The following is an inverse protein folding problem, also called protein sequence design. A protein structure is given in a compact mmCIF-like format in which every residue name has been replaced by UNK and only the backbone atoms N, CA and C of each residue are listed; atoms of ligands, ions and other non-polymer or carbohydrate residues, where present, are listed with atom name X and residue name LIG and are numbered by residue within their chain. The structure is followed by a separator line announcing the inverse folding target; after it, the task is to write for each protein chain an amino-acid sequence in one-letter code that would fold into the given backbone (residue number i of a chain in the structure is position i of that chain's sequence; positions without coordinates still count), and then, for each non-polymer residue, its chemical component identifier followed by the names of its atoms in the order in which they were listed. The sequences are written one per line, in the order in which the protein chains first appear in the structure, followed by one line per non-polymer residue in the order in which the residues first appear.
data_IF_269586288697
#
_entry.id   IF_269586288697
#
_cell.length_a   1.000
_cell.length_b   1.000
_cell.length_c   1.000
_cell.angle_alpha   90.00
_cell.angle_beta   90.00
_cell.angle_gamma   90.00
#
_symmetry.space_group_name_H-M   'P 1'
#
loop_
_entity.id
_entity.type
_entity.pdbx_description
1 polymer ?
#
# COMPACT_ATOMS: atom_id res chain seq x y z
N UNK A 1 50.69 3.38 35.72
CA UNK A 1 50.85 2.13 34.46
C UNK A 1 49.74 2.10 34.04
N UNK A 2 50.10 1.53 32.95
CA UNK A 2 49.04 1.09 32.08
C UNK A 2 48.97 -0.11 31.24
N UNK A 3 47.62 -1.18 31.77
CA UNK A 3 48.36 -2.31 30.55
C UNK A 3 46.97 -2.17 29.85
N UNK A 4 47.73 -2.57 28.85
CA UNK A 4 46.50 -3.13 27.56
C UNK A 4 46.55 -4.61 27.33
N UNK A 5 45.42 -4.85 27.44
CA UNK A 5 45.14 -6.59 26.98
C UNK A 5 44.38 -6.28 25.49
N UNK A 6 44.83 -7.14 24.58
CA UNK A 6 44.52 -7.38 23.44
C UNK A 6 43.26 -8.60 23.12
N UNK A 7 42.32 -7.74 22.45
CA UNK A 7 41.62 -8.61 22.50
C UNK A 7 41.43 -9.15 20.73
N UNK A 8 42.07 -10.54 20.71
CA UNK A 8 42.05 -11.38 19.69
C UNK A 8 40.68 -11.70 18.75
N UNK A 9 40.61 -11.57 17.49
CA UNK A 9 39.08 -11.67 16.87
C UNK A 9 39.51 -13.61 17.14
N UNK A 10 38.37 -13.77 17.33
CA UNK A 10 37.91 -14.99 16.59
C UNK A 10 36.96 -14.92 15.45
N UNK A 11 37.25 -15.26 13.96
CA UNK A 11 37.23 -15.60 12.88
C UNK A 11 36.04 -16.98 13.14
N UNK A 12 34.40 -16.91 12.99
CA UNK A 12 33.74 -17.96 13.15
C UNK A 12 33.72 -18.33 11.49
N UNK A 13 34.16 -19.40 10.74
CA UNK A 13 34.25 -19.86 9.87
C UNK A 13 32.98 -20.97 10.04
N UNK A 14 31.70 -20.56 9.76
CA UNK A 14 30.79 -21.54 9.59
C UNK A 14 30.84 -22.24 8.20
N UNK A 15 31.08 -22.89 8.18
CA UNK A 15 31.24 -24.48 7.21
C UNK A 15 29.71 -25.16 7.56
N UNK A 16 28.50 -24.41 7.29
CA UNK A 16 27.15 -24.73 7.29
C UNK A 16 27.11 -26.39 6.72
N UNK A 17 27.07 -27.27 7.06
CA UNK A 17 26.21 -28.53 6.12
C UNK A 17 25.07 -28.45 6.32
N UNK A 18 24.31 -27.39 5.10
CA UNK A 18 23.10 -27.40 4.65
C UNK A 18 22.77 -28.92 4.99
N UNK A 19 21.48 -29.27 5.67
CA UNK A 19 21.08 -30.25 5.56
C UNK A 19 20.15 -30.53 3.73
N UNK A 20 20.44 -31.85 3.74
CA UNK A 20 19.55 -32.01 2.09
C UNK A 20 18.22 -31.44 1.63
N UNK A 21 17.45 -30.96 2.40
CA UNK A 21 16.12 -30.58 2.55
C UNK A 21 16.12 -29.26 2.63
N UNK A 22 17.14 -28.07 3.26
CA UNK A 22 17.75 -26.89 2.56
C UNK A 22 17.97 -26.58 1.11
N UNK A 23 18.99 -27.61 0.76
CA UNK A 23 19.50 -27.37 -0.68
C UNK A 23 18.70 -27.52 -1.89
N UNK A 24 17.37 -28.21 -1.40
CA UNK A 24 16.25 -28.52 -2.35
C UNK A 24 15.15 -27.42 -2.25
N UNK A 25 14.86 -26.67 -1.25
CA UNK A 25 13.85 -25.49 -0.95
C UNK A 25 14.98 -24.30 -1.63
N UNK A 26 16.37 -24.45 -1.61
CA UNK A 26 17.34 -23.17 -2.08
C UNK A 26 17.16 -22.46 -3.60
N UNK A 27 17.37 -24.29 -3.96
CA UNK A 27 17.13 -24.74 -5.37
C UNK A 27 15.60 -24.34 -5.94
N UNK A 28 14.84 -24.73 -5.79
CA UNK A 28 13.27 -23.81 -5.83
C UNK A 28 13.21 -22.71 -5.73
N UNK A 29 13.41 -22.05 -4.49
CA UNK A 29 13.58 -19.94 -4.49
C UNK A 29 13.82 -19.30 -5.64
N UNK A 30 15.55 -20.18 -5.74
CA UNK A 30 16.12 -19.46 -7.04
C UNK A 30 15.50 -19.51 -8.21
N UNK A 31 15.14 -20.82 -9.17
CA UNK A 31 14.24 -20.89 -10.27
C UNK A 31 13.35 -20.04 -10.05
N UNK A 32 12.40 -20.09 -8.77
CA UNK A 32 11.25 -18.75 -8.97
C UNK A 32 11.48 -18.10 -8.98
N UNK A 33 12.79 -17.26 -8.80
CA UNK A 33 13.28 -15.87 -8.80
C UNK A 33 13.62 -15.75 -10.27
N UNK A 34 14.28 -16.71 -10.76
CA UNK A 34 14.66 -16.20 -12.28
C UNK A 34 13.16 -16.21 -12.73
N UNK A 35 12.01 -17.17 -13.11
CA UNK A 35 11.19 -16.83 -13.82
C UNK A 35 10.56 -15.82 -13.34
N UNK A 36 10.29 -15.25 -12.67
CA UNK A 36 9.85 -13.57 -12.22
C UNK A 36 11.48 -12.76 -12.92
N UNK A 37 12.50 -12.86 -12.89
CA UNK A 37 13.13 -12.02 -13.39
C UNK A 37 12.84 -11.99 -14.90
N UNK A 38 13.09 -13.14 -15.46
CA UNK A 38 12.71 -12.81 -16.99
C UNK A 38 11.06 -12.38 -17.27
N UNK A 39 10.01 -12.68 -16.76
CA UNK A 39 9.08 -11.64 -16.94
C UNK A 39 8.71 -10.63 -16.57
N UNK A 40 9.72 -10.24 -15.53
CA UNK A 40 9.71 -8.61 -15.31
C UNK A 40 10.78 -7.75 -16.37
N UNK A 41 11.40 -8.74 -16.98
CA UNK A 41 12.39 -7.94 -17.99
C UNK A 41 11.61 -7.96 -19.67
N UNK A 42 10.68 -8.98 -19.63
CA UNK A 42 10.02 -9.15 -20.36
C UNK A 42 8.79 -7.96 -20.60
N UNK A 43 8.40 -7.63 -19.39
CA UNK A 43 7.03 -6.63 -19.29
C UNK A 43 7.78 -4.96 -19.01
N UNK A 44 9.08 -5.23 -19.14
CA UNK A 44 10.03 -3.84 -18.84
C UNK A 44 9.85 -3.33 -20.57
N UNK A 45 10.19 -4.68 -21.48
CA UNK A 45 11.03 -4.75 -23.12
C UNK A 45 9.77 -4.27 -23.74
N UNK A 46 8.23 -4.93 -23.37
CA UNK A 46 6.95 -4.76 -24.01
C UNK A 46 6.37 -3.13 -23.82
N UNK A 47 7.20 -1.96 -22.82
CA UNK A 47 6.84 -1.02 -22.08
C UNK A 47 5.73 -0.71 -21.36
N UNK A 48 5.00 -2.23 -20.76
CA UNK A 48 4.34 -2.28 -19.93
C UNK A 48 4.63 -0.95 -18.45
N UNK A 49 6.09 -1.02 -17.60
CA UNK A 49 6.79 -0.53 -16.82
C UNK A 49 7.89 -0.31 -17.33
N UNK A 50 8.26 1.22 -16.59
CA UNK A 50 9.55 1.29 -16.86
C UNK A 50 10.72 1.07 -15.70
N UNK A 51 10.29 0.43 -14.72
CA UNK A 51 10.39 -0.01 -13.22
C UNK A 51 9.92 -1.04 -12.77
N UNK A 52 10.60 -2.31 -12.53
CA UNK A 52 9.87 -3.15 -11.15
C UNK A 52 10.49 -3.48 -10.03
N UNK A 53 10.23 -3.81 -9.22
CA UNK A 53 10.68 -4.36 -7.98
C UNK A 53 9.32 -5.71 -7.30
N UNK A 54 9.96 -6.54 -7.31
CA UNK A 54 9.16 -8.09 -6.56
C UNK A 54 9.83 -8.64 -5.90
N UNK A 55 9.42 -8.53 -4.54
CA UNK A 55 10.07 -9.67 -3.45
C UNK A 55 8.73 -10.30 -2.69
N UNK A 56 9.27 -11.46 -1.91
CA UNK A 56 8.14 -12.91 -1.61
C UNK A 56 8.96 -12.70 0.10
N UNK A 57 7.96 -13.02 1.10
CA UNK A 57 8.30 -13.79 2.49
C UNK A 57 9.87 -14.65 1.74
N UNK A 58 10.04 -15.51 2.74
CA UNK A 58 11.21 -16.92 2.86
C UNK A 58 12.29 -16.86 1.19
N UNK A 59 13.33 -16.07 1.46
CA UNK A 59 14.46 -16.85 0.82
C UNK A 59 14.45 -16.27 -0.68
N UNK A 60 13.45 -15.99 -1.51
CA UNK A 60 14.10 -15.79 -2.40
C UNK A 60 14.94 -14.28 -2.78
N UNK A 61 15.81 -13.90 -3.53
CA UNK A 61 16.83 -12.55 -4.02
C UNK A 61 15.47 -11.88 -4.40
N UNK A 62 15.20 -10.71 -3.92
CA UNK A 62 14.20 -9.80 -5.09
C UNK A 62 14.43 -9.48 -6.15
N UNK A 63 13.64 -9.28 -7.28
CA UNK A 63 13.66 -8.57 -8.19
C UNK A 63 13.71 -7.17 -8.49
N UNK A 64 14.79 -6.84 -8.85
CA UNK A 64 14.60 -5.16 -9.34
C UNK A 64 15.12 -5.35 -10.89
N UNK A 65 14.35 -5.13 -12.23
CA UNK A 65 14.80 -4.36 -13.33
C UNK A 65 14.49 -3.37 -13.44
N UNK A 66 14.91 -2.45 -14.75
CA UNK A 66 14.09 -1.38 -15.30
C UNK A 66 14.87 -0.09 -14.33
N UNK A 67 14.18 1.21 -14.56
CA UNK A 67 14.54 2.68 -14.07
C UNK A 67 13.43 3.12 -13.65
N UNK A 68 14.16 4.27 -12.71
CA UNK A 68 13.20 5.22 -11.54
C UNK A 68 12.42 6.26 -12.56
N UNK A 69 12.67 6.62 -14.04
CA UNK A 69 12.02 7.47 -14.23
C UNK A 69 12.09 7.25 -16.22
N UNK A 70 11.18 8.06 -17.20
CA UNK A 70 11.29 7.87 -17.84
C UNK A 70 12.41 8.28 -18.95
N UNK A 71 13.29 8.90 -18.41
CA UNK A 71 14.60 9.42 -18.99
C UNK A 71 15.06 7.99 -19.32
N UNK A 72 16.23 8.54 -20.61
CA UNK A 72 17.05 7.29 -20.91
C UNK A 72 18.49 6.58 -19.91
N UNK A 73 18.34 8.08 -18.96
CA UNK A 73 19.64 8.27 -18.14
C UNK A 73 18.92 7.59 -16.84
N UNK A 74 17.86 7.80 -16.53
CA UNK A 74 17.50 7.33 -15.13
C UNK A 74 18.16 6.37 -14.82
N UNK A 75 18.00 6.62 -13.52
CA UNK A 75 19.10 5.30 -12.47
C UNK A 75 18.01 4.21 -12.43
N UNK A 76 18.38 2.93 -11.95
CA UNK A 76 18.34 1.54 -12.27
C UNK A 76 17.46 1.98 -11.04
N UNK A 77 16.30 0.61 -11.21
CA UNK A 77 15.63 0.62 -10.42
C UNK A 77 16.15 -0.62 -8.61
N UNK A 78 16.39 0.02 -7.55
CA UNK A 78 17.06 -0.74 -6.55
C UNK A 78 16.33 -1.04 -5.15
N UNK A 79 17.13 -1.65 -4.15
CA UNK A 79 16.16 -1.58 -2.83
C UNK A 79 16.11 -0.67 -2.46
N UNK A 80 16.97 0.65 -2.27
CA UNK A 80 16.39 1.59 -2.09
C UNK A 80 15.49 2.81 -2.68
N UNK A 81 14.93 2.75 -3.64
CA UNK A 81 13.86 3.14 -4.82
C UNK A 81 12.39 2.81 -4.20
N UNK A 82 12.40 4.29 -3.92
CA UNK A 82 10.87 4.47 -3.51
C UNK A 82 10.12 4.78 -4.44
N UNK A 83 8.81 4.16 -4.61
CA UNK A 83 7.66 4.21 -4.99
C UNK A 83 6.24 4.76 -4.77
N UNK A 84 5.72 5.43 -5.37
CA UNK A 84 3.95 6.36 -4.82
C UNK A 84 3.42 4.99 -4.45
N UNK A 85 3.22 4.94 -3.92
CA UNK A 85 2.14 3.75 -3.47
C UNK A 85 0.35 3.62 -3.72
N UNK A 86 0.17 4.58 -4.29
CA UNK A 86 -1.02 5.05 -4.84
C UNK A 86 -2.40 4.06 -4.09
N UNK A 87 -2.75 3.57 -4.04
CA UNK A 87 -4.08 3.12 -3.21
C UNK A 87 -3.50 1.99 -2.36
N UNK A 88 -2.41 1.33 -2.14
CA UNK A 88 -1.74 0.73 -1.42
C UNK A 88 -1.45 0.90 0.23
N UNK A 89 -1.51 2.59 0.21
CA UNK A 89 -1.87 3.84 1.26
C UNK A 89 -2.81 2.97 1.96
N UNK A 90 -3.48 3.10 1.44
CA UNK A 90 -5.13 2.28 2.19
C UNK A 90 -5.25 1.13 2.91
N UNK A 91 -3.74 0.62 2.79
CA UNK A 91 -3.67 -0.77 3.59
C UNK A 91 -3.03 -0.12 4.86
N UNK A 92 -2.16 0.95 4.64
CA UNK A 92 -1.07 1.49 6.08
C UNK A 92 -2.69 2.04 6.82
N UNK A 93 -2.99 3.20 6.18
CA UNK A 93 -4.48 4.09 6.70
C UNK A 93 -5.50 3.10 7.62
N UNK A 94 -5.60 1.70 6.92
CA UNK A 94 -6.56 0.76 7.58
C UNK A 94 -5.48 0.05 8.87
N UNK A 95 -4.43 -0.10 8.83
CA UNK A 95 -3.48 -0.61 9.78
C UNK A 95 -3.12 0.23 10.95
N UNK A 96 -3.16 1.74 10.57
CA UNK A 96 -3.34 2.71 11.38
C UNK A 96 -4.90 2.54 12.15
N UNK A 97 -5.55 2.77 11.72
CA UNK A 97 -6.75 2.27 12.70
C UNK A 97 -7.47 1.02 13.15
N UNK A 98 -6.28 0.42 12.67
CA UNK A 98 -6.75 -1.28 13.65
C UNK A 98 -6.12 -1.36 15.01
N UNK A 99 -4.92 -0.02 14.78
CA UNK A 99 -4.19 0.02 16.05
C UNK A 99 -4.93 0.81 17.24
N UNK A 100 -6.09 1.83 16.66
CA UNK A 100 -6.58 2.88 17.01
C UNK A 100 -7.52 1.70 17.42
N UNK A 101 -8.33 0.96 16.94
CA UNK A 101 -9.56 0.10 17.79
C UNK A 101 -8.69 -0.69 18.46
N UNK A 102 -7.35 -1.55 18.42
CA UNK A 102 -7.35 -2.19 19.63
C UNK A 102 -6.87 -1.32 20.82
N UNK A 103 -6.38 -0.30 20.54
CA UNK A 103 -6.24 0.65 22.34
C UNK A 103 -7.42 1.10 22.56
N UNK A 104 -8.94 0.90 21.59
CA UNK A 104 -10.26 1.49 22.36
C UNK A 104 -10.09 3.02 21.78
N UNK A 105 -9.30 3.46 21.05
CA UNK A 105 -9.58 5.35 20.79
C UNK A 105 -10.31 5.26 19.52
N UNK A 106 -10.60 3.95 18.72
CA UNK A 106 -11.61 4.03 17.58
C UNK A 106 -12.87 3.07 17.60
N UNK A 107 -13.51 3.01 17.83
CA UNK A 107 -14.97 2.21 17.35
C UNK A 107 -15.08 1.85 16.17
N UNK A 108 -15.06 0.86 15.39
CA UNK A 108 -15.05 0.46 13.95
C UNK A 108 -16.90 0.49 14.09
N UNK A 109 -17.59 0.34 14.90
CA UNK A 109 -19.16 -0.11 14.51
C UNK A 109 -19.70 1.39 15.13
N UNK A 110 -19.20 2.38 15.44
CA UNK A 110 -19.40 3.89 15.84
C UNK A 110 -19.65 4.42 14.74
N UNK A 111 -20.72 5.36 14.71
CA UNK A 111 -21.02 6.49 13.54
C UNK A 111 -19.80 7.47 13.19
N UNK A 112 -19.40 7.24 11.78
CA UNK A 112 -18.07 8.15 11.59
C UNK A 112 -18.19 9.43 12.38
N UNK A 113 -19.37 9.69 12.00
CA UNK A 113 -19.45 11.58 12.87
C UNK A 113 -19.48 11.37 14.09
N UNK A 114 -19.14 10.59 15.24
CA UNK A 114 -18.75 10.94 16.45
C UNK A 114 -17.26 11.54 16.34
N UNK A 115 -16.69 11.08 15.50
CA UNK A 115 -14.83 11.41 15.28
C UNK A 115 -15.12 12.59 14.81
N UNK A 116 -16.41 13.02 13.37
CA UNK A 116 -16.18 13.95 12.98
C UNK A 116 -17.54 14.67 12.95
N UNK A 117 -17.81 15.67 14.19
CA UNK A 117 -19.25 15.87 14.30
C UNK A 117 -19.53 17.25 12.96
N UNK A 118 -18.58 17.71 12.40
CA UNK A 118 -18.94 18.68 11.74
C UNK A 118 -19.55 18.36 10.19
N UNK A 119 -19.10 16.95 10.19
CA UNK A 119 -20.18 16.26 8.51
C UNK A 119 -21.69 16.50 8.14
N UNK A 120 -21.85 17.18 7.05
CA UNK A 120 -23.56 17.66 7.01
C UNK A 120 -24.62 16.48 7.06
N UNK A 121 -24.15 14.80 7.76
CA UNK A 121 -24.89 13.92 8.26
C UNK A 121 -24.98 14.36 9.72
N UNK A 122 -24.12 15.17 10.50
CA UNK A 122 -24.39 14.92 11.62
C UNK A 122 -24.50 14.00 12.66
N UNK A 123 -25.10 14.50 13.45
CA UNK A 123 -26.02 12.99 14.89
C UNK A 123 -27.18 12.00 14.11
N UNK A 124 -27.56 12.34 12.59
CA UNK A 124 -28.29 11.34 12.72
C UNK A 124 -27.78 10.07 11.31
N UNK A 125 -26.33 10.28 11.25
CA UNK A 125 -25.95 9.59 10.66
C UNK A 125 -25.72 7.85 10.80
N UNK A 126 -25.32 7.06 9.88
CA UNK A 126 -25.68 5.57 10.22
C UNK A 126 -24.50 4.68 9.78
N UNK A 127 -23.61 5.64 9.13
CA UNK A 127 -22.43 5.32 8.47
C UNK A 127 -21.68 4.65 9.35
N UNK A 128 -21.05 4.28 9.56
CA UNK A 128 -20.02 3.23 10.67
C UNK A 128 -18.67 3.56 9.88
N UNK A 129 -17.55 3.85 11.10
CA UNK A 129 -16.24 3.27 10.48
C UNK A 129 -15.66 2.38 9.73
N UNK A 130 -16.40 1.35 10.04
CA UNK A 130 -16.55 -0.17 9.28
C UNK A 130 -16.85 -0.03 7.93
N UNK A 131 -18.21 0.93 7.79
CA UNK A 131 -18.33 1.12 6.22
C UNK A 131 -17.59 1.95 5.50
N UNK A 132 -16.69 2.95 6.13
CA UNK A 132 -15.81 3.64 5.16
C UNK A 132 -14.61 2.19 4.71
N UNK A 133 -14.43 1.72 5.55
CA UNK A 133 -12.92 0.61 5.37
C UNK A 133 -13.47 -0.56 4.72
N UNK A 134 -14.65 -0.66 4.18
CA UNK A 134 -14.80 -1.57 3.47
C UNK A 134 -15.42 -1.40 2.10
N UNK A 135 -15.46 0.25 1.98
CA UNK A 135 -16.36 0.57 0.64
C UNK A 135 -17.72 0.52 0.59
N UNK A 136 -18.62 0.32 1.86
CA UNK A 136 -19.96 -0.14 1.90
C UNK A 136 -20.80 1.15 2.74
N UNK A 137 -20.09 2.47 2.60
CA UNK A 137 -20.35 3.54 2.99
C UNK A 137 -22.03 4.00 2.28
N UNK A 138 -21.92 3.81 0.55
CA UNK A 138 -22.60 4.89 -0.08
C UNK A 138 -21.88 5.85 -0.60
N UNK A 139 -21.12 5.90 -0.55
CA UNK A 139 -20.04 7.56 -0.68
C UNK A 139 -19.56 7.24 -2.40
N UNK A 140 -19.81 7.93 -3.24
CA UNK A 140 -19.26 7.84 -4.40
C UNK A 140 -18.11 8.67 -4.54
N UNK A 141 -17.08 8.32 -5.54
CA UNK A 141 -15.79 9.00 -5.44
C UNK A 141 -15.72 10.42 -5.13
N UNK A 142 -14.50 11.51 -5.34
CA UNK A 142 -14.52 12.72 -4.92
C UNK A 142 -14.61 13.57 -6.59
N UNK A 143 -15.55 14.57 -6.81
CA UNK A 143 -16.01 15.23 -7.73
C UNK A 143 -14.26 15.37 -8.72
N UNK A 144 -13.91 14.90 -8.58
CA UNK A 144 -12.48 14.67 -9.27
C UNK A 144 -11.99 15.82 -10.47
N UNK A 145 -12.75 15.81 -11.26
CA UNK A 145 -12.69 16.75 -12.62
C UNK A 145 -12.54 18.71 -11.73
N UNK A 146 -13.53 18.44 -10.62
CA UNK A 146 -13.74 19.96 -10.30
C UNK A 146 -12.40 20.84 -9.64
N UNK A 147 -11.57 19.52 -8.82
CA UNK A 147 -10.39 19.70 -8.29
C UNK A 147 -9.22 19.77 -8.87
N UNK A 148 -9.48 19.16 -10.04
CA UNK A 148 -8.08 18.51 -11.02
C UNK A 148 -8.28 19.45 -12.47
N UNK A 149 -9.14 20.35 -12.78
CA UNK A 149 -9.37 20.58 -14.05
C UNK A 149 -9.32 22.32 -13.64
N UNK A 150 -9.70 22.86 -12.52
CA UNK A 150 -9.49 24.14 -11.84
C UNK A 150 -9.12 24.14 -10.48
N UNK A 151 -7.74 24.34 -9.81
CA UNK A 151 -7.84 24.32 -8.56
C UNK A 151 -8.07 25.37 -7.80
N UNK A 152 -8.04 26.94 -9.13
CA UNK A 152 -8.24 28.37 -8.57
C UNK A 152 -9.13 28.35 -8.45
N UNK A 153 -10.16 27.85 -8.92
CA UNK A 153 -11.67 27.98 -9.00
C UNK A 153 -12.89 27.03 -7.91
N UNK A 154 -11.54 26.19 -7.79
CA UNK A 154 -12.42 25.37 -6.63
C UNK A 154 -11.78 25.12 -5.11
N UNK A 155 -10.94 26.31 -5.03
CA UNK A 155 -10.46 26.43 -3.76
C UNK A 155 -9.17 25.28 -2.80
N UNK A 156 -8.65 24.91 -4.14
CA UNK A 156 -7.63 23.47 -3.61
C UNK A 156 -7.57 23.22 -2.22
N UNK A 157 -6.84 23.17 -1.60
CA UNK A 157 -7.08 22.35 0.16
C UNK A 157 -8.64 23.20 0.61
N UNK A 158 -8.58 23.74 0.47
CA UNK A 158 -9.76 24.59 1.23
C UNK A 158 -11.16 23.96 0.86
N UNK A 159 -10.82 23.76 -0.42
CA UNK A 159 -12.61 22.62 -1.40
C UNK A 159 -12.28 21.65 -1.17
N UNK A 160 -11.10 21.25 -1.00
CA UNK A 160 -11.13 19.71 -0.34
C UNK A 160 -12.03 19.58 0.85
N UNK A 161 -11.62 20.51 1.51
CA UNK A 161 -11.93 20.21 3.37
C UNK A 161 -13.24 20.55 3.35
N UNK A 162 -14.18 21.47 2.14
CA UNK A 162 -15.62 21.48 1.97
C UNK A 162 -16.09 20.46 1.62
N UNK A 163 -15.50 19.71 0.45
CA UNK A 163 -16.16 17.89 0.20
C UNK A 163 -15.98 17.54 0.96
N UNK A 164 -15.15 17.25 1.88
CA UNK A 164 -15.12 16.22 2.60
C UNK A 164 -16.08 16.73 3.93
N UNK A 165 -16.62 17.65 4.44
CA UNK A 165 -17.68 17.85 4.88
C UNK A 165 -19.05 17.19 4.70
N UNK A 166 -19.13 17.99 3.48
CA UNK A 166 -20.84 18.55 2.85
C UNK A 166 -21.38 17.21 2.00
N UNK A 167 -20.37 16.23 1.30
CA UNK A 167 -20.77 14.97 0.51
C UNK A 167 -21.51 14.30 1.36
N UNK A 168 -22.44 14.04 0.67
CA UNK A 168 -23.79 13.28 0.70
C UNK A 168 -23.50 11.69 0.01
N UNK A 169 -24.06 10.79 0.47
CA UNK A 169 -24.04 9.25 -0.29
C UNK A 169 -24.94 9.48 -1.20
N UNK A 170 -24.19 8.77 -2.10
CA UNK A 170 -24.86 8.81 -3.17
C UNK A 170 -26.11 7.54 -3.69
N UNK A 171 -25.80 6.39 -2.72
CA UNK A 171 -26.26 5.39 -2.89
C UNK A 171 -26.45 5.04 -1.31
N UNK A 172 -27.58 3.52 -1.07
CA UNK A 172 -28.04 3.49 0.49
C UNK A 172 -26.62 3.11 0.62
N UNK A 173 -26.46 2.87 2.33
CA UNK A 173 -25.53 2.27 2.92
C UNK A 173 -25.49 0.27 2.63
N UNK A 174 -24.64 0.30 2.48
CA UNK A 174 -24.41 -1.37 2.60
C UNK A 174 -24.38 -1.29 1.07
N UNK A 175 -24.16 -0.60 0.62
CA UNK A 175 -23.91 -1.02 -1.10
C UNK A 175 -21.99 -1.02 -1.57
N UNK A 176 -21.34 -1.72 -2.27
CA UNK A 176 -19.80 -1.34 -2.52
C UNK A 176 -20.08 -0.46 -3.77
N UNK A 177 -18.96 0.38 -3.51
CA UNK A 177 -18.63 2.02 -3.83
C UNK A 177 -17.54 1.73 -3.84
N UNK A 178 -16.21 1.68 -4.27
CA UNK A 178 -14.73 1.65 -4.29
C UNK A 178 -14.49 3.50 -4.27
N UNK A 179 -14.33 3.63 -3.00
CA UNK A 179 -13.92 4.94 -3.57
C UNK A 179 -13.06 5.80 -2.59
N UNK A 180 -12.00 6.55 -3.46
CA UNK A 180 -11.25 7.44 -2.17
C UNK A 180 -11.66 8.40 -1.39
N UNK A 181 -12.78 8.56 -1.48
CA UNK A 181 -13.63 10.13 0.04
C UNK A 181 -13.70 8.69 0.78
N UNK A 182 -13.76 8.02 0.36
CA UNK A 182 -14.16 7.03 1.93
C UNK A 182 -12.57 6.83 3.09
N UNK A 183 -11.82 6.73 2.57
CA UNK A 183 -10.57 6.58 2.96
C UNK A 183 -9.86 8.24 3.56
N UNK A 184 -9.88 9.25 2.57
CA UNK A 184 -10.42 10.66 2.88
C UNK A 184 -10.94 11.13 4.22
N UNK A 185 -12.32 10.22 4.31
CA UNK A 185 -12.76 10.18 5.59
C UNK A 185 -12.53 9.30 6.97
N UNK A 186 -11.93 8.61 6.29
CA UNK A 186 -11.08 7.58 7.52
C UNK A 186 -9.68 7.85 8.20
N UNK A 187 -9.29 8.89 7.15
CA UNK A 187 -7.70 9.10 7.87
C UNK A 187 -8.19 10.45 8.56
N UNK A 188 -9.44 11.09 8.32
CA UNK A 188 -9.64 12.38 9.60
C UNK A 188 -10.61 11.74 10.37
N UNK A 189 -11.33 10.85 10.76
CA UNK A 189 -11.78 9.70 11.78
C UNK A 189 -10.56 9.40 12.87
N UNK A 190 -9.00 8.63 11.76
CA UNK A 190 -8.12 8.25 12.30
C UNK A 190 -7.47 9.13 13.44
N UNK A 191 -6.85 10.69 12.68
CA UNK A 191 -6.56 11.70 12.87
C UNK A 191 -7.70 12.35 14.47
N UNK A 192 -8.94 12.42 14.63
CA UNK A 192 -9.41 12.58 15.79
C UNK A 192 -9.00 11.78 16.96
N UNK A 193 -9.71 10.53 16.67
CA UNK A 193 -9.32 9.47 17.66
C UNK A 193 -8.08 9.21 18.20
N UNK A 194 -7.30 9.31 17.31
CA UNK A 194 -6.05 9.40 17.90
C UNK A 194 -4.82 10.57 18.09
N UNK A 195 -5.51 11.75 17.97
CA UNK A 195 -5.04 13.17 18.26
C UNK A 195 -4.07 13.50 17.40
N UNK A 196 -3.69 12.54 16.49
CA UNK A 196 -2.12 13.39 15.63
C UNK A 196 -2.79 13.38 14.57
N UNK A 197 -1.50 14.08 13.12
CA UNK A 197 -1.56 14.01 11.95
C UNK A 197 -1.61 12.70 11.70
N UNK A 198 -2.23 11.98 10.33
CA UNK A 198 -2.17 10.83 9.87
C UNK A 198 -0.28 10.09 9.63
N UNK A 199 0.20 11.13 8.77
CA UNK A 199 1.47 10.86 9.21
C UNK A 199 2.22 10.20 9.94
N UNK A 200 2.24 11.13 10.78
CA UNK A 200 2.77 10.79 12.62
C UNK A 200 2.42 9.66 13.26
N UNK A 201 0.64 9.35 13.25
CA UNK A 201 0.37 8.14 13.54
C UNK A 201 0.44 6.80 12.53
N UNK A 202 0.72 7.19 11.35
CA UNK A 202 1.43 5.70 10.65
C UNK A 202 3.30 5.72 11.66
N UNK A 203 3.89 6.81 11.47
CA UNK A 203 4.99 6.61 11.76
C UNK A 203 5.35 5.71 13.08
N UNK A 204 4.23 6.78 13.93
CA UNK A 204 4.48 5.75 15.60
C UNK A 204 3.92 4.54 15.97
N UNK A 205 2.49 4.44 14.84
CA UNK A 205 1.86 3.20 14.85
C UNK A 205 2.15 1.77 14.09
N UNK A 206 2.89 1.92 13.03
CA UNK A 206 3.09 1.13 11.84
C UNK A 206 4.36 0.77 11.39
N UNK A 207 4.57 2.36 10.72
CA UNK A 207 6.27 2.04 10.33
C UNK A 207 7.29 2.02 11.51
N UNK A 208 7.62 2.58 12.65
CA UNK A 208 8.13 2.41 13.74
C UNK A 208 8.32 1.00 14.01
N UNK A 209 7.44 0.87 14.26
CA UNK A 209 7.10 -0.98 15.06
C UNK A 209 7.83 -1.92 14.09
N UNK A 210 7.69 -1.60 12.63
CA UNK A 210 7.74 -2.78 11.21
C UNK A 210 9.31 -2.28 11.24
N UNK A 211 10.02 -1.30 11.66
CA UNK A 211 11.40 -0.97 11.07
C UNK A 211 10.90 -0.53 9.93
N UNK A 212 10.10 0.17 9.09
CA UNK A 212 9.71 1.10 7.84
C UNK A 212 10.48 2.17 7.38
N UNK A 213 11.77 2.16 7.94
CA UNK A 213 12.78 3.96 7.89
C UNK A 213 12.24 4.61 6.74
N UNK A 214 12.09 3.71 5.46
CA UNK A 214 12.19 4.50 4.19
C UNK A 214 10.87 4.80 3.38
N UNK A 215 9.66 4.58 4.18
CA UNK A 215 8.39 4.74 4.40
C UNK A 215 7.53 6.41 5.07
N UNK A 216 6.44 7.02 3.92
CA UNK A 216 6.33 8.66 4.61
C UNK A 216 5.11 8.79 3.59
N UNK A 217 4.52 10.25 3.95
CA UNK A 217 3.64 10.13 3.14
C UNK A 217 4.05 11.79 2.52
N UNK A 218 4.10 11.60 0.92
CA UNK A 218 4.43 13.20 0.16
C UNK A 218 3.88 14.51 1.42
N UNK A 219 4.89 15.40 0.91
CA UNK A 219 5.94 15.32 0.15
C UNK A 219 6.80 14.66 0.57
N UNK A 220 7.98 13.92 0.04
CA UNK A 220 9.17 13.17 0.05
C UNK A 220 10.31 13.73 0.08
N UNK A 221 11.23 13.53 0.50
CA UNK A 221 13.03 14.05 0.36
C UNK A 221 13.08 13.71 -1.00
N UNK A 222 13.73 13.65 -1.88
CA UNK A 222 14.53 13.55 -2.99
C UNK A 222 15.50 13.67 -2.67
N UNK A 223 16.23 11.93 -2.22
CA UNK A 223 17.52 11.73 -2.07
C UNK A 223 18.38 10.71 -3.06
N UNK A 224 17.47 10.83 -4.77
CA UNK A 224 17.94 10.17 -5.79
C UNK A 224 17.64 8.88 -5.37
N UNK A 225 16.71 8.87 -4.91
CA UNK A 225 15.99 7.22 -4.95
C UNK A 225 14.25 7.04 -4.92
N UNK A 226 14.09 8.36 -5.16
CA UNK A 226 12.42 8.62 -5.40
C UNK A 226 12.05 8.45 -7.03
N UNK A 227 11.14 7.66 -7.18
CA UNK A 227 10.68 7.34 -8.68
C UNK A 227 10.07 8.92 -9.43
N UNK A 228 10.30 8.88 -10.32
CA UNK A 228 9.14 10.19 -11.51
C UNK A 228 8.29 9.14 -12.57
N UNK A 229 7.25 9.36 -11.62
CA UNK A 229 5.80 8.83 -12.24
C UNK A 229 5.38 9.34 -13.35
N UNK A 230 5.71 8.70 -14.92
CA UNK A 230 5.87 8.82 -16.00
C UNK A 230 4.58 9.49 -16.22
N UNK A 231 3.38 9.25 -15.76
CA UNK A 231 2.03 9.70 -16.15
C UNK A 231 2.20 11.46 -15.89
N UNK A 232 1.51 12.08 -17.41
CA UNK A 232 1.19 13.16 -17.51
C UNK A 232 -0.06 13.74 -16.45
N UNK A 233 0.12 14.82 -16.19
CA UNK A 233 -0.88 15.72 -15.74
C UNK A 233 -2.04 15.69 -16.39
N UNK A 234 -3.29 16.28 -16.28
CA UNK A 234 -4.38 16.43 -16.96
C UNK A 234 -4.09 17.88 -18.29
N UNK A 235 -3.33 19.10 -17.27
CA UNK A 235 -2.66 20.50 -17.70
C UNK A 235 -1.28 19.81 -18.98
N UNK A 236 -1.58 18.40 -18.87
CA UNK A 236 -0.45 18.05 -20.33
C UNK A 236 1.12 18.41 -19.49
N UNK A 237 1.34 18.73 -18.08
CA UNK A 237 2.87 18.89 -17.42
C UNK A 237 3.21 17.16 -17.17
N UNK A 238 4.40 17.41 -17.10
CA UNK A 238 5.18 16.22 -16.81
C UNK A 238 5.23 16.25 -14.64
N UNK A 239 5.14 15.11 -14.26
CA UNK A 239 5.38 15.23 -12.60
C UNK A 239 6.41 15.33 -12.77
N UNK A 240 6.64 15.64 -11.22
CA UNK A 240 8.09 15.94 -10.61
C UNK A 240 8.51 14.53 -9.71
N UNK A 241 9.97 14.68 -9.91
CA UNK A 241 10.27 13.18 -8.82
C UNK A 241 9.61 13.49 -7.59
N UNK A 242 8.96 12.62 -6.79
CA UNK A 242 8.45 12.29 -5.89
C UNK A 242 7.25 13.14 -5.40
N UNK A 243 6.30 13.79 -6.63
CA UNK A 243 5.51 14.45 -6.74
C UNK A 243 4.01 12.74 -7.09
N UNK A 244 3.54 13.06 -5.82
CA UNK A 244 2.12 12.24 -5.67
C UNK A 244 0.91 11.89 -6.57
N UNK A 245 0.94 10.78 -7.58
CA UNK A 245 0.23 10.63 -8.59
C UNK A 245 -1.11 10.99 -8.37
N UNK A 246 -1.91 10.68 -7.32
CA UNK A 246 -3.07 10.91 -6.75
C UNK A 246 -3.53 12.58 -6.92
N UNK A 247 -4.54 13.41 -7.75
CA UNK A 247 -4.36 14.55 -7.55
C UNK A 247 -5.38 15.77 -6.03
N UNK A 248 -6.26 14.51 -5.77
CA UNK A 248 -6.78 14.92 -4.70
C UNK A 248 -5.73 14.67 -3.49
N UNK A 249 -4.74 13.64 -3.17
CA UNK A 249 -4.16 13.43 -2.02
C UNK A 249 -3.13 14.65 -2.38
N UNK A 250 -2.90 15.09 -3.90
CA UNK A 250 -1.88 16.60 -3.98
C UNK A 250 -2.71 17.88 -3.41
N UNK A 251 -4.02 17.94 -4.14
CA UNK A 251 -4.68 19.22 -3.52
C UNK A 251 -5.03 18.94 -2.21
N UNK A 252 -5.17 17.98 -1.17
CA UNK A 252 -5.13 18.08 0.41
C UNK A 252 -4.99 19.13 0.95
N UNK A 253 -3.50 19.68 0.74
CA UNK A 253 -2.27 19.87 1.50
C UNK A 253 -1.80 19.23 2.71
N UNK A 254 -2.08 17.66 3.05
CA UNK A 254 -2.11 17.38 4.08
C UNK A 254 -1.92 15.87 3.82
N UNK A 255 -1.98 15.45 4.68
CA UNK A 255 -1.38 13.62 4.30
C UNK A 255 -2.90 13.34 4.32
N UNK A 256 -3.33 12.49 3.20
CA UNK A 256 -4.61 11.85 3.55
C UNK A 256 -5.21 10.05 3.24
N UNK A 257 -5.75 9.62 3.39
CA UNK A 257 -5.54 8.33 3.56
C UNK A 257 -5.74 7.00 2.58
N UNK A 258 -5.97 8.27 1.13
CA UNK A 258 -6.65 7.61 0.37
C UNK A 258 -5.62 7.23 -0.95
N UNK A 259 -4.02 7.82 -0.39
CA UNK A 259 -2.92 8.09 -1.51
C UNK A 259 -2.55 8.44 -1.12
N UNK A 260 -0.55 8.80 -1.07
CA UNK A 260 0.25 10.05 -0.99
C UNK A 260 1.51 8.88 -0.39
N UNK A 261 1.29 7.75 0.46
CA UNK A 261 2.51 7.31 0.99
C UNK A 261 3.65 6.69 0.04
N UNK A 262 5.06 7.03 -0.02
CA UNK A 262 5.83 6.57 -0.50
C UNK A 262 6.76 5.49 -0.05
N UNK A 263 7.12 4.40 -0.20
CA UNK A 263 8.05 3.48 -0.02
C UNK A 263 8.66 2.52 -0.49
N UNK A 264 9.76 1.62 0.50
CA UNK A 264 10.49 0.86 -1.00
C UNK A 264 10.12 -0.98 -0.64
N UNK A 265 10.54 -1.63 -1.42
CA UNK A 265 10.13 -3.20 -1.77
C UNK A 265 10.61 -3.56 -0.46
N UNK A 266 11.73 -3.16 0.19
CA UNK A 266 12.19 -4.00 1.50
C UNK A 266 11.10 -3.42 2.84
N UNK A 267 10.82 -2.15 2.72
CA UNK A 267 9.59 -1.32 4.04
C UNK A 267 8.04 -2.20 3.74
N UNK A 268 7.71 -2.46 2.28
CA UNK A 268 6.66 -2.79 2.24
C UNK A 268 7.09 -4.38 2.28
N UNK A 269 7.63 -5.50 2.25
CA UNK A 269 8.11 -6.71 2.48
C UNK A 269 8.35 -6.94 4.17
N UNK A 270 8.46 -5.60 4.82
CA UNK A 270 8.46 -6.05 6.45
C UNK A 270 6.78 -6.23 6.59
N UNK A 271 5.95 -4.98 5.93
CA UNK A 271 4.44 -4.73 6.27
C UNK A 271 3.90 -5.98 5.78
N UNK A 272 3.80 -7.00 5.02
CA UNK A 272 3.24 -7.74 4.50
C UNK A 272 3.73 -9.38 5.12
N UNK A 273 4.93 -9.23 5.73
CA UNK A 273 5.64 -10.50 6.56
C UNK A 273 4.50 -10.32 7.83
N UNK A 274 4.94 -9.03 8.34
CA UNK A 274 4.32 -9.12 9.44
C UNK A 274 2.67 -9.26 9.71
N UNK A 275 1.92 -8.75 8.61
CA UNK A 275 0.19 -9.23 8.35
C UNK A 275 0.38 -10.91 8.56
N UNK A 276 1.66 -11.67 8.06
CA UNK A 276 1.56 -12.82 7.33
C UNK A 276 1.60 -13.75 8.84
N UNK A 277 2.54 -13.23 10.00
CA UNK A 277 3.54 -13.85 10.85
C UNK A 277 2.87 -13.17 11.78
N UNK A 278 1.77 -12.77 12.13
CA UNK A 278 1.04 -11.94 13.11
C UNK A 278 1.95 -11.09 14.45
N UNK A 279 2.87 -10.64 14.14
CA UNK A 279 4.20 -10.97 15.56
C UNK A 279 3.98 -9.10 15.98
N UNK A 280 3.76 -8.64 15.19
CA UNK A 280 4.05 -6.92 16.04
C UNK A 280 2.70 -6.34 16.76
N UNK A 281 1.48 -6.84 16.03
CA UNK A 281 0.31 -6.53 16.41
C UNK A 281 -0.34 -7.20 17.83
N UNK A 282 -1.27 -6.65 18.62
CA UNK A 282 -2.44 -7.29 18.96
C UNK A 282 -3.12 -8.57 18.12
N UNK A 283 -3.43 -10.16 18.05
CA UNK A 283 -4.15 -10.38 17.31
C UNK A 283 -5.50 -10.17 16.84
N UNK A 284 -6.48 -9.16 17.54
CA UNK A 284 -7.87 -8.11 16.86
C UNK A 284 -7.38 -7.51 16.18
N UNK A 285 -5.94 -6.84 16.20
CA UNK A 285 -5.47 -5.94 14.76
C UNK A 285 -5.40 -6.75 13.49
N UNK A 286 -4.74 -7.89 13.42
CA UNK A 286 -4.78 -9.32 12.21
C UNK A 286 -6.09 -9.41 11.90
N UNK A 287 -6.78 -9.75 12.85
CA UNK A 287 -8.35 -10.34 12.86
C UNK A 287 -9.23 -8.91 11.78
N UNK A 288 -9.29 -7.68 11.83
CA UNK A 288 -9.52 -6.96 11.53
C UNK A 288 -9.41 -6.53 10.01
N UNK A 289 -8.11 -7.02 10.22
CA UNK A 289 -7.58 -6.70 8.62
C UNK A 289 -7.64 -7.65 7.64
N UNK A 290 -7.72 -8.97 7.87
CA UNK A 290 -8.10 -10.36 7.85
C UNK A 290 -9.27 -10.76 7.21
N UNK A 291 -10.34 -10.62 8.61
CA UNK A 291 -11.75 -10.59 8.53
C UNK A 291 -12.83 -10.18 7.50
N UNK A 292 -13.13 -10.80 6.48
CA UNK A 292 -13.71 -10.49 5.57
C UNK A 292 -15.04 -10.03 5.99
N UNK A 293 -15.94 -8.53 6.55
CA UNK A 293 -16.77 -7.89 7.01
C UNK A 293 -17.86 -7.50 6.54
N UNK A 294 -17.50 -7.42 4.95
CA UNK A 294 -18.68 -7.32 3.48
C UNK A 294 -18.42 -8.03 2.31
N UNK A 295 -19.67 -8.72 2.38
CA UNK A 295 -19.95 -9.62 1.29
C UNK A 295 -21.37 -9.21 0.76
N UNK A 296 -20.98 -8.98 -0.84
CA UNK A 296 -21.79 -8.88 -1.42
C UNK A 296 -21.93 -8.88 -3.24
N UNK A 297 -22.28 -10.19 -3.74
CA UNK A 297 -21.94 -10.59 -4.90
C UNK A 297 -20.63 -11.22 -5.18
N UNK A 298 -19.68 -10.61 -5.87
CA UNK A 298 -18.06 -10.36 -5.74
C UNK A 298 -17.43 -9.87 -5.19
N UNK A 299 -18.14 -8.79 -4.37
CA UNK A 299 -16.90 -8.19 -3.73
C UNK A 299 -17.13 -8.77 -2.34
N UNK A 300 -15.43 -9.18 -1.49
CA UNK A 300 -15.62 -9.24 -0.16
C UNK A 300 -14.69 -8.29 0.27
N UNK A 301 -14.75 -7.58 1.24
CA UNK A 301 -13.90 -6.41 1.95
C UNK A 301 -13.59 -6.99 3.50
N UNK A 302 -12.20 -6.86 3.69
CA UNK A 302 -12.05 -6.79 5.61
C UNK A 302 -11.71 -5.03 5.38
N UNK A 303 -11.25 -4.48 6.79
CA UNK A 303 -10.27 -3.01 6.55
C UNK A 303 -9.54 -3.32 6.04
N UNK A 304 -9.26 -2.42 4.99
CA UNK A 304 -8.42 -2.17 3.88
C UNK A 304 -8.23 -3.09 2.72
N UNK A 305 -8.35 -4.66 2.70
CA UNK A 305 -8.02 -5.11 1.68
C UNK A 305 -9.35 -5.82 1.07
N UNK A 306 -9.35 -6.03 -0.18
CA UNK A 306 -9.71 -7.10 -0.93
C UNK A 306 -9.94 -9.02 -0.90
N UNK A 307 -10.55 -8.98 -0.66
CA UNK A 307 -10.67 -11.07 -0.64
C UNK A 307 -11.46 -11.76 -1.75
N UNK A 308 -11.95 -10.32 -2.64
CA UNK A 308 -12.74 -11.28 -3.54
C UNK A 308 -11.65 -11.42 -5.19
N UNK A 309 -12.27 -11.75 -6.17
CA UNK A 309 -11.95 -12.55 -7.24
C UNK A 309 -10.56 -11.59 -7.81
N UNK A 310 -10.33 -10.89 -7.48
CA UNK A 310 -8.99 -9.97 -7.95
C UNK A 310 -7.48 -10.63 -7.70
N UNK A 311 -7.84 -11.72 -6.70
CA UNK A 311 -6.45 -12.79 -6.29
C UNK A 311 -5.66 -12.99 -7.13
N UNK A 312 -4.75 -12.79 -7.44
CA UNK A 312 -3.46 -14.26 -7.88
C UNK A 312 -4.05 -15.45 -8.43
N UNK A 313 -4.02 -16.12 -9.85
CA UNK A 313 -4.38 -17.07 -9.71
C UNK A 313 -2.94 -18.25 -8.50
N UNK A 314 -3.92 -18.89 -8.55
CA UNK A 314 -3.27 -19.87 -6.87
C UNK A 314 -3.45 -19.49 -5.72
N UNK A 315 -4.01 -18.65 -5.64
CA UNK A 315 -3.92 -18.24 -4.38
C UNK A 315 -5.43 -18.83 -3.71
N UNK A 316 -5.33 -18.86 -2.01
CA UNK A 316 -6.40 -19.19 -1.35
C UNK A 316 -7.91 -18.33 -1.67
N UNK A 317 -9.06 -18.39 -0.59
CA UNK A 317 -9.63 -17.56 -0.58
C UNK A 317 -9.68 -16.82 0.43
N UNK A 318 -8.59 -17.51 1.28
CA UNK A 318 -7.97 -16.56 2.79
C UNK A 318 -7.20 -15.66 2.22
N UNK A 319 -6.87 -15.78 1.14
CA UNK A 319 -6.08 -13.93 0.45
C UNK A 319 -6.10 -12.62 0.89
N UNK A 320 -5.54 -11.99 1.23
CA UNK A 320 -5.84 -10.76 1.61
C UNK A 320 -4.97 -10.06 0.30
N UNK A 321 -5.72 -8.77 -0.46
CA UNK A 321 -4.92 -8.17 -1.20
C UNK A 321 -5.32 -6.66 -1.42
N UNK A 322 -4.64 -6.18 -2.13
CA UNK A 322 -4.58 -4.60 -2.94
C UNK A 322 -4.17 -4.28 -4.15
N UNK A 323 -4.30 -3.36 -5.18
CA UNK A 323 -4.04 -3.05 -6.01
C UNK A 323 -3.71 -1.31 -5.62
N UNK A 324 -2.37 -0.72 -6.52
CA UNK A 324 -2.05 0.58 -6.47
C UNK A 324 -2.21 1.08 -7.70
N UNK A 325 -2.91 2.50 -8.55
CA UNK A 325 -2.91 2.70 -9.98
C UNK A 325 -1.75 2.48 -10.40
N UNK A 326 -1.17 3.49 -9.76
CA UNK A 326 0.79 3.54 -10.41
C UNK A 326 1.40 2.36 -10.83
N UNK A 327 0.77 1.07 -10.19
CA UNK A 327 0.77 0.35 -10.57
C UNK A 327 1.27 -1.33 -9.54
N UNK A 328 1.22 -0.55 -8.34
CA UNK A 328 1.55 -1.42 -7.26
C UNK A 328 0.45 -2.56 -6.94
N UNK A 329 1.06 -3.54 -6.28
CA UNK A 329 0.11 -4.94 -5.67
C UNK A 329 1.23 -5.43 -4.53
N UNK A 330 -0.05 -5.75 -3.39
CA UNK A 330 0.56 -6.56 -2.75
C UNK A 330 -0.60 -7.77 -2.55
N UNK A 331 -0.36 -9.03 -1.84
CA UNK A 331 -0.71 -10.04 -1.58
C UNK A 331 -0.35 -11.03 -0.38
N UNK A 332 -1.22 -10.98 0.67
CA UNK A 332 -0.81 -11.88 1.68
C UNK A 332 -1.62 -13.65 1.72
N UNK A 333 -1.23 -14.16 1.59
CA UNK A 333 -2.53 -15.94 1.78
C UNK A 333 -1.99 -16.30 3.15
N UNK A 334 -2.47 -16.56 4.12
CA UNK A 334 -1.86 -17.53 5.39
C UNK A 334 -2.70 -18.89 5.26
N UNK A 335 -3.00 -20.00 4.38
CA UNK A 335 -2.92 -20.79 3.81
C UNK A 335 -2.00 -21.27 3.07
N UNK A 336 -1.20 -20.56 2.19
CA UNK A 336 -0.12 -20.72 1.31
C UNK A 336 1.26 -20.29 2.21
N UNK A 337 1.02 -20.20 3.32
CA UNK A 337 2.03 -19.16 3.79
C UNK A 337 3.23 -17.95 3.33
N UNK A 338 2.18 -17.08 2.17
CA UNK A 338 2.79 -16.56 1.50
C UNK A 338 2.56 -14.88 2.03
N UNK A 339 3.97 -13.89 1.25
CA UNK A 339 3.37 -12.98 1.41
C UNK A 339 4.52 -11.80 0.43
N UNK A 340 3.88 -11.49 -0.77
CA UNK A 340 4.54 -11.16 -1.91
C UNK A 340 4.11 -9.41 -2.05
N UNK A 341 5.03 -8.65 -2.79
CA UNK A 341 4.81 -7.42 -3.30
C UNK A 341 5.59 -7.00 -4.60
N UNK A 342 4.75 -5.97 -5.22
CA UNK A 342 5.24 -5.75 -6.65
C UNK A 342 4.74 -4.28 -6.69
N UNK A 343 6.44 -3.51 -6.88
CA UNK A 343 6.09 -2.55 -7.17
C UNK A 343 6.30 -2.05 -8.44
N UNK A 344 5.80 -1.26 -9.01
CA UNK A 344 6.22 -0.86 -10.57
C UNK A 344 6.08 0.71 -10.84
N UNK A 345 6.83 0.86 -11.72
CA UNK A 345 6.68 2.39 -12.84
C UNK A 345 5.57 2.53 -14.26
N UNK A 346 4.65 2.13 -13.66
CA UNK A 346 3.58 1.91 -14.84
C UNK A 346 3.67 3.30 -16.09
N UNK A 347 3.99 2.24 -17.56
CA UNK A 347 3.40 3.18 -18.50
C UNK A 347 2.52 4.17 -18.84
N UNK A 348 2.42 5.48 -19.15
CA UNK A 348 1.42 6.12 -19.66
C UNK A 348 0.60 5.25 -21.12
N UNK A 349 -0.81 5.22 -20.24
CA UNK A 349 -1.65 4.10 -21.89
C UNK A 349 -1.80 2.70 -21.33
N UNK A 350 -0.26 2.22 -21.00
CA UNK A 350 -0.67 0.43 -20.66
C UNK A 350 -1.67 -0.12 -20.25
N UNK A 351 -1.87 -1.24 -20.94
CA UNK A 351 -3.12 -2.09 -20.60
C UNK A 351 -2.72 -3.30 -20.19
N UNK A 352 -3.91 -3.96 -19.27
CA UNK A 352 -3.20 -5.67 -18.63
C UNK A 352 -2.15 -5.38 -17.53
N UNK A 353 -1.95 -4.23 -16.90
CA UNK A 353 -1.32 -3.95 -15.91
C UNK A 353 -1.15 -4.74 -14.55
N UNK A 354 -2.82 -5.19 -14.51
CA UNK A 354 -2.85 -5.33 -13.04
C UNK A 354 -2.99 -6.76 -12.93
N UNK A 355 -3.22 -7.25 -14.21
CA UNK A 355 -3.05 -9.36 -14.76
C UNK A 355 -1.14 -8.98 -14.53
N UNK A 356 -0.73 -8.51 -15.26
CA UNK A 356 0.59 -8.42 -15.25
C UNK A 356 1.28 -8.83 -14.12
N UNK A 357 0.68 -7.77 -12.82
CA UNK A 357 1.65 -7.59 -11.08
C UNK A 357 0.72 -9.34 -11.09
N UNK A 358 0.01 -9.30 -10.75
CA UNK A 358 -0.88 -10.64 -10.29
C UNK A 358 -0.02 -11.57 -10.69
N UNK A 359 0.34 -12.07 -12.12
CA UNK A 359 1.20 -12.94 -12.65
C UNK A 359 2.26 -13.08 -12.16
N UNK A 360 3.70 -12.19 -11.59
CA UNK A 360 4.54 -11.41 -11.23
C UNK A 360 4.56 -12.69 -9.90
N UNK A 361 3.44 -12.43 -9.20
CA UNK A 361 3.25 -12.99 -7.45
C UNK A 361 2.75 -14.59 -7.91
N UNK A 362 1.76 -14.63 -8.74
CA UNK A 362 1.29 -16.26 -8.93
C UNK A 362 2.42 -17.22 -9.56
N UNK A 363 3.55 -16.68 -10.47
CA UNK A 363 5.09 -17.26 -10.77
C UNK A 363 5.65 -17.46 -9.40
N UNK A 364 6.00 -16.87 -7.96
CA UNK A 364 6.51 -17.54 -7.12
C UNK A 364 5.38 -18.52 -6.43
N UNK A 365 4.29 -18.50 -6.47
CA UNK A 365 2.95 -19.30 -5.83
C UNK A 365 3.36 -20.55 -6.33
N UNK A 366 4.38 -21.24 -7.77
CA UNK A 366 4.25 -22.37 -8.49
C UNK A 366 3.38 -22.48 -9.69
N UNK A 367 2.38 -21.16 -9.90
CA UNK A 367 1.89 -20.88 -10.64
C UNK A 367 2.29 -21.27 -12.41
N UNK A 368 1.94 -21.65 -13.12
CA UNK A 368 2.51 -21.58 -14.70
C UNK A 368 2.14 -20.68 -15.26
#
# INVERSE_FOLDING_TARGET
MIRRDFIRGAAFAAAGCLAPGCRLLSGRYAAESEAVRREALRLVADKLFLGIAVGRNECSEPVYVGRMGPADDAASVDELTRFDLASLTKTITASVCATLVTDGSLDPEAPFTEYFPEHVLGKSCQITVRDLATHSSGFGNFSSRRYCEDPLRHGGAAGFEVELREKRPERPRGTYCYSCYNYALLSTVAERAGGKSLDRLAAERVFGPLGMTRSGWWPVVDDGHVVEVPLRMKDGKLRKVGEVHDEVARYAGRPIGNAGVFSTLPDMMRFVEDLLERRTFPAAHYDLLFNGTFRKGKACRSFGFDLGENRPEGFSSAAIHHSGFTGQFLCVDPELPFAGVVLTLRCPGAEGTLTARRRLLSLYAGGK
#
